data_IF_863059817759
#
_entry.id   IF_863059817759
#
_cell.length_a   1.000
_cell.length_b   1.000
_cell.length_c   1.000
_cell.angle_alpha   90.00
_cell.angle_beta   90.00
_cell.angle_gamma   90.00
#
_symmetry.space_group_name_H-M   'P 1'
#
loop_
_entity.id
_entity.type
_entity.pdbx_description
1 polymer ?
#
# COMPACT_ATOMS: atom_id res chain seq x y z
N UNK A 1 54.74 14.34 31.00
CA UNK A 1 54.72 15.69 30.69
C UNK A 1 53.23 16.05 30.85
N UNK A 2 52.38 15.47 31.71
CA UNK A 2 52.08 16.48 32.35
C UNK A 2 51.36 17.71 32.05
N UNK A 3 50.10 17.93 32.26
CA UNK A 3 49.34 18.64 32.53
C UNK A 3 47.78 18.73 32.69
N UNK A 4 47.11 18.18 33.31
CA UNK A 4 45.98 19.23 34.49
C UNK A 4 44.83 19.13 34.17
N UNK A 5 43.60 18.80 33.90
CA UNK A 5 42.30 19.67 34.35
C UNK A 5 41.59 20.80 34.18
N UNK A 6 40.64 20.90 34.27
CA UNK A 6 39.75 22.04 35.34
C UNK A 6 38.34 21.85 34.51
N UNK A 7 37.66 21.52 36.18
CA UNK A 7 36.19 21.07 36.50
C UNK A 7 35.72 22.54 36.46
N UNK A 8 34.48 22.66 36.00
CA UNK A 8 33.74 24.06 36.39
C UNK A 8 32.52 23.74 36.72
N UNK A 9 31.68 23.41 37.63
CA UNK A 9 30.45 23.10 38.15
C UNK A 9 30.17 24.69 38.68
N UNK A 10 28.85 25.44 38.38
CA UNK A 10 28.05 26.00 38.88
C UNK A 10 26.47 25.40 38.79
N UNK A 11 26.05 25.45 39.78
CA UNK A 11 24.40 25.50 40.45
C UNK A 11 24.38 26.88 41.05
N UNK A 12 23.44 27.94 41.03
CA UNK A 12 22.59 27.33 42.07
C UNK A 12 21.42 28.35 41.22
N UNK A 13 20.10 27.90 42.26
CA UNK A 13 19.16 28.60 42.79
C UNK A 13 17.94 29.72 42.18
N UNK A 14 16.56 28.64 42.62
CA UNK A 14 15.29 28.97 43.27
C UNK A 14 15.26 30.05 42.17
N UNK A 15 13.45 30.11 41.91
CA UNK A 15 12.98 31.03 42.32
C UNK A 15 11.61 30.53 42.36
N UNK A 16 10.73 29.89 43.47
CA UNK A 16 9.41 29.99 43.31
C UNK A 16 8.65 31.15 43.44
N UNK A 17 7.34 31.17 42.46
CA UNK A 17 6.36 32.29 42.56
C UNK A 17 4.88 31.62 42.98
N UNK A 18 4.41 31.17 44.42
CA UNK A 18 3.13 30.82 44.07
C UNK A 18 2.26 32.15 43.96
N UNK A 19 1.48 32.07 43.42
CA UNK A 19 -0.04 32.66 42.99
C UNK A 19 -1.19 32.78 43.84
N UNK A 20 -1.53 32.30 44.87
CA UNK A 20 -3.03 31.83 45.41
C UNK A 20 -4.10 32.95 44.61
N UNK A 21 -4.74 33.17 44.12
CA UNK A 21 -6.13 33.73 44.18
C UNK A 21 -7.49 33.15 44.60
N UNK A 22 -7.96 33.81 45.19
CA UNK A 22 -9.28 33.54 46.03
C UNK A 22 -10.31 33.21 45.41
N UNK A 23 -11.12 32.41 46.10
CA UNK A 23 -12.64 32.28 45.75
C UNK A 23 -13.40 33.67 46.06
N UNK A 24 -14.54 33.53 45.19
CA UNK A 24 -15.91 34.18 45.72
C UNK A 24 -17.35 32.94 45.42
N UNK A 25 -17.61 32.04 45.95
CA UNK A 25 -19.35 30.96 45.79
C UNK A 25 -19.94 32.16 45.80
N UNK A 26 -21.15 31.77 45.28
CA UNK A 26 -22.69 32.02 45.55
C UNK A 26 -23.61 31.49 44.51
N UNK A 27 -23.79 29.94 44.97
CA UNK A 27 -25.45 30.04 44.63
C UNK A 27 -25.98 29.08 43.58
N UNK A 28 -26.32 27.80 44.63
CA UNK A 28 -27.49 26.78 44.14
C UNK A 28 -28.38 26.61 42.70
N UNK A 29 -28.63 25.83 42.27
CA UNK A 29 -29.39 24.70 42.34
C UNK A 29 -29.78 23.50 41.56
N UNK A 30 -29.60 22.49 41.94
CA UNK A 30 -30.38 21.16 40.93
C UNK A 30 -30.00 20.83 39.79
N UNK A 31 -29.62 19.14 39.52
CA UNK A 31 -29.48 18.41 39.05
C UNK A 31 -29.60 18.37 37.25
N UNK A 32 -28.59 17.63 36.60
CA UNK A 32 -28.84 16.72 35.48
C UNK A 32 -28.06 16.06 35.38
N UNK A 33 -27.74 14.53 35.18
CA UNK A 33 -26.92 13.62 34.72
C UNK A 33 -26.33 14.51 33.58
N UNK A 34 -25.07 14.65 33.35
CA UNK A 34 -24.43 15.12 31.86
C UNK A 34 -23.36 13.70 31.08
N UNK A 35 -23.97 12.60 30.29
CA UNK A 35 -23.24 12.23 29.96
C UNK A 35 -22.02 12.85 29.23
N UNK A 36 -20.58 12.29 29.53
CA UNK A 36 -19.44 12.67 28.32
C UNK A 36 -20.31 12.80 26.74
N UNK A 37 -19.32 13.78 26.00
CA UNK A 37 -20.16 14.11 24.79
C UNK A 37 -19.59 12.96 23.80
N UNK A 38 -20.04 12.19 23.83
CA UNK A 38 -19.30 11.30 22.15
C UNK A 38 -19.13 12.16 21.12
N UNK A 39 -18.11 12.37 20.90
CA UNK A 39 -17.71 12.97 19.36
C UNK A 39 -18.68 12.53 18.36
N UNK A 40 -19.44 12.93 18.41
CA UNK A 40 -20.40 13.21 16.46
C UNK A 40 -19.08 13.79 15.77
N UNK A 41 -18.51 13.13 14.77
CA UNK A 41 -18.05 13.60 13.77
C UNK A 41 -19.25 14.09 12.81
N UNK A 42 -19.28 15.50 13.05
CA UNK A 42 -20.23 16.58 12.48
C UNK A 42 -20.12 16.25 10.74
N UNK A 43 -21.24 15.57 10.29
CA UNK A 43 -21.66 15.26 8.71
C UNK A 43 -21.55 16.86 8.18
N UNK A 44 -20.53 17.40 7.24
CA UNK A 44 -20.94 18.48 6.68
C UNK A 44 -22.09 18.75 5.86
N UNK A 45 -22.78 19.55 5.48
CA UNK A 45 -23.70 19.94 4.72
C UNK A 45 -24.31 19.59 3.73
N UNK A 46 -23.40 18.27 3.26
CA UNK A 46 -23.63 17.83 2.10
C UNK A 46 -24.34 16.13 2.00
N UNK A 47 -24.53 16.27 3.39
CA UNK A 47 -25.35 14.54 3.66
C UNK A 47 -24.64 13.10 3.36
N UNK A 48 -23.29 13.87 2.38
CA UNK A 48 -22.34 12.48 2.12
C UNK A 48 -21.53 12.24 3.90
N UNK A 49 -21.09 11.24 3.29
CA UNK A 49 -20.20 10.33 4.11
C UNK A 49 -18.77 10.82 4.09
N UNK A 50 -17.80 11.19 5.47
CA UNK A 50 -17.19 11.79 5.72
C UNK A 50 -15.74 10.50 5.64
N UNK A 51 -14.90 10.25 4.34
CA UNK A 51 -14.23 8.95 4.59
C UNK A 51 -12.48 9.28 4.46
N UNK A 52 -11.98 9.06 4.46
CA UNK A 52 -10.21 9.14 5.30
C UNK A 52 -9.77 8.27 3.97
N UNK A 53 -9.48 8.59 3.17
CA UNK A 53 -8.40 7.60 2.38
C UNK A 53 -7.23 7.51 1.95
N UNK A 54 -6.21 6.62 2.50
CA UNK A 54 -4.95 6.56 1.92
C UNK A 54 -4.48 6.24 0.88
N UNK A 55 -3.77 7.32 0.46
CA UNK A 55 -3.19 7.15 -0.67
C UNK A 55 -1.38 7.46 -1.28
N UNK A 56 -1.34 6.64 -1.89
CA UNK A 56 0.66 7.42 -1.77
C UNK A 56 0.96 7.94 -3.08
N UNK A 57 1.73 8.63 -3.39
CA UNK A 57 2.02 9.55 -4.92
C UNK A 57 2.60 8.21 -5.72
N UNK A 58 1.89 6.95 -6.16
CA UNK A 58 2.15 6.42 -7.36
C UNK A 58 1.33 6.17 -8.30
N UNK A 59 1.87 6.00 -9.50
CA UNK A 59 1.38 5.73 -10.78
C UNK A 59 -0.01 4.40 -10.37
N UNK A 60 0.03 3.46 -10.09
CA UNK A 60 -0.45 2.74 -9.95
C UNK A 60 -1.50 2.66 -8.56
N UNK A 61 -1.58 3.90 -8.18
CA UNK A 61 -2.57 4.41 -7.02
C UNK A 61 -3.91 4.78 -8.04
N UNK A 62 -3.84 5.35 -9.13
CA UNK A 62 -4.40 6.01 -10.37
C UNK A 62 -6.41 5.58 -10.02
N UNK A 63 -6.65 4.31 -9.44
CA UNK A 63 -8.03 3.96 -9.16
C UNK A 63 -8.71 5.07 -8.18
N UNK A 64 -7.97 5.35 -6.86
CA UNK A 64 -7.96 6.18 -5.66
C UNK A 64 -7.98 7.63 -6.81
N UNK A 65 -7.22 8.24 -6.90
CA UNK A 65 -7.04 9.62 -7.77
C UNK A 65 -8.24 9.99 -9.13
N UNK A 66 -8.82 9.23 -9.64
CA UNK A 66 -9.76 9.07 -10.92
C UNK A 66 -11.32 8.84 -9.99
N UNK A 67 -11.50 8.12 -8.60
CA UNK A 67 -12.50 8.10 -8.27
C UNK A 67 -12.66 9.01 -7.52
N UNK A 68 -11.80 9.65 -6.83
CA UNK A 68 -11.72 11.75 -6.47
C UNK A 68 -12.13 12.76 -7.50
N UNK A 69 -11.05 12.42 -8.75
CA UNK A 69 -11.51 13.59 -9.56
C UNK A 69 -12.61 13.58 -10.94
N UNK A 70 -13.11 11.95 -10.99
CA UNK A 70 -14.47 12.02 -11.43
C UNK A 70 -15.91 11.80 -10.63
N UNK A 71 -15.49 11.70 -9.57
CA UNK A 71 -16.75 11.72 -8.78
C UNK A 71 -17.54 10.41 -8.42
N UNK A 72 -16.56 9.62 -8.61
CA UNK A 72 -16.81 7.74 -8.23
C UNK A 72 -17.27 8.10 -6.79
N UNK A 73 -16.94 8.53 -5.69
CA UNK A 73 -17.09 9.27 -4.65
C UNK A 73 -18.09 9.17 -4.40
N UNK A 74 -18.70 10.33 -4.74
CA UNK A 74 -19.90 11.42 -4.43
C UNK A 74 -20.90 10.69 -5.27
N UNK A 75 -20.88 10.12 -6.02
CA UNK A 75 -21.88 9.47 -6.63
C UNK A 75 -22.33 7.93 -5.75
N UNK A 76 -21.54 7.65 -4.56
CA UNK A 76 -21.87 6.68 -4.11
C UNK A 76 -22.39 7.22 -2.57
N UNK A 77 -22.22 8.51 -2.51
CA UNK A 77 -22.33 8.97 -0.99
C UNK A 77 -21.65 9.69 -0.64
N UNK A 78 -20.46 9.30 -0.85
CA UNK A 78 -19.20 9.51 0.06
C UNK A 78 -18.05 10.97 -0.46
N UNK A 79 -18.08 11.77 0.76
CA UNK A 79 -17.49 13.03 0.65
C UNK A 79 -15.88 12.32 1.25
N UNK A 80 -14.74 12.59 0.14
CA UNK A 80 -13.73 11.79 0.26
C UNK A 80 -12.44 12.49 1.04
N UNK A 81 -11.92 12.68 2.02
CA UNK A 81 -10.24 13.67 2.40
C UNK A 81 -9.27 12.43 2.09
N UNK A 82 -8.71 12.74 1.05
CA UNK A 82 -7.54 12.20 0.29
C UNK A 82 -6.06 12.53 1.53
N UNK A 83 -6.28 11.66 2.06
CA UNK A 83 -4.50 11.98 2.76
C UNK A 83 -3.86 10.77 2.19
N UNK A 84 -2.40 11.91 2.16
CA UNK A 84 -0.78 11.58 1.41
C UNK A 84 -0.47 10.55 2.53
N UNK A 85 0.02 9.27 2.32
CA UNK A 85 0.84 8.65 2.96
C UNK A 85 1.56 7.61 2.02
N UNK A 86 2.83 7.89 2.56
CA UNK A 86 4.41 7.32 1.93
C UNK A 86 4.05 5.92 2.34
N UNK A 87 4.12 4.70 1.02
CA UNK A 87 3.36 3.32 1.00
C UNK A 87 3.82 2.76 2.32
N UNK A 88 5.37 2.94 2.65
CA UNK A 88 6.17 2.18 3.71
C UNK A 88 4.94 2.71 5.05
N UNK A 89 4.26 3.77 5.46
CA UNK A 89 3.86 3.93 6.57
C UNK A 89 2.03 3.52 6.71
N UNK A 90 1.50 3.20 5.74
CA UNK A 90 -0.14 2.96 5.60
C UNK A 90 -0.17 2.29 6.20
N UNK A 91 0.58 1.33 7.31
CA UNK A 91 0.34 0.33 8.02
C UNK A 91 0.13 0.99 9.33
N UNK A 92 0.49 1.62 9.71
CA UNK A 92 1.22 2.76 11.25
C UNK A 92 -0.76 3.45 10.60
N UNK A 93 -0.19 3.94 9.95
CA UNK A 93 -1.50 4.83 9.67
C UNK A 93 -2.64 4.62 9.87
N UNK A 94 -3.35 3.07 9.31
CA UNK A 94 -4.58 2.35 9.46
C UNK A 94 -4.55 1.90 10.80
N UNK A 95 -3.08 1.36 11.79
CA UNK A 95 -3.04 0.81 12.94
C UNK A 95 -2.90 1.90 13.74
N UNK A 96 -3.13 3.13 13.74
CA UNK A 96 -3.33 4.43 14.60
C UNK A 96 -4.55 5.41 14.24
N UNK A 97 -6.12 5.16 13.50
CA UNK A 97 -6.93 5.28 13.06
C UNK A 97 -7.28 6.53 12.53
N UNK A 98 -5.93 6.86 11.53
CA UNK A 98 -5.62 8.10 10.91
C UNK A 98 -6.78 7.68 9.76
N UNK A 99 -6.75 6.41 8.82
CA UNK A 99 -7.49 6.78 7.81
C UNK A 99 -8.24 4.65 7.90
N UNK A 100 -9.28 5.36 7.06
CA UNK A 100 -10.38 4.52 7.04
C UNK A 100 -10.35 3.29 5.76
N UNK A 101 -9.41 3.86 5.00
CA UNK A 101 -9.70 2.90 3.92
C UNK A 101 -8.35 3.20 2.42
N UNK A 102 -8.37 2.40 1.68
CA UNK A 102 -7.18 2.41 0.51
C UNK A 102 -6.87 1.08 -0.15
N UNK A 103 -5.98 0.99 -0.78
CA UNK A 103 -5.39 -0.16 -1.32
C UNK A 103 -3.98 -0.55 -1.25
N UNK A 104 -3.32 -0.77 -2.01
CA UNK A 104 -2.50 -1.57 -1.82
C UNK A 104 -1.73 -3.20 -2.04
N UNK A 105 -0.18 -3.60 -2.03
CA UNK A 105 0.25 -4.47 -2.61
C UNK A 105 -0.33 -5.59 -1.66
N UNK A 106 -0.91 -7.10 -2.14
CA UNK A 106 -1.27 -7.67 -1.11
C UNK A 106 -0.10 -8.46 0.06
N UNK A 107 0.50 -8.88 -0.40
CA UNK A 107 2.02 -9.81 -0.11
C UNK A 107 1.97 -8.59 1.33
N UNK A 108 2.41 -7.17 1.02
CA UNK A 108 3.01 -6.52 2.54
C UNK A 108 1.93 -6.20 3.56
N UNK A 109 0.72 -6.47 2.92
CA UNK A 109 -0.01 -6.27 4.09
C UNK A 109 -0.69 -7.63 5.33
N UNK A 110 -0.20 -8.92 4.69
CA UNK A 110 -0.92 -10.37 5.15
C UNK A 110 -0.02 -10.33 6.32
N UNK A 111 1.45 -10.48 6.43
CA UNK A 111 2.08 -10.72 7.96
C UNK A 111 1.54 -9.50 8.83
N UNK A 112 1.33 -8.39 9.05
CA UNK A 112 0.77 -7.15 9.51
C UNK A 112 -0.52 -7.77 10.22
N UNK A 113 -1.13 -8.06 9.19
CA UNK A 113 -2.98 -8.18 9.44
C UNK A 113 -2.87 -9.69 10.13
N UNK A 114 -1.87 -10.84 9.75
CA UNK A 114 -1.58 -12.02 10.63
C UNK A 114 -1.26 -11.21 12.49
N UNK A 115 -0.55 -10.36 12.48
CA UNK A 115 -0.21 -9.92 13.77
C UNK A 115 -1.15 -8.55 13.66
N UNK A 116 -2.36 -8.58 13.51
CA UNK A 116 -3.49 -7.70 14.53
C UNK A 116 -3.74 -6.35 13.82
N UNK A 117 -3.48 -6.24 12.36
CA UNK A 117 -3.62 -5.29 11.67
C UNK A 117 -5.10 -5.07 11.18
N UNK A 118 -6.05 -3.99 12.13
CA UNK A 118 -7.39 -4.21 11.28
C UNK A 118 -7.83 -3.71 10.11
N UNK A 119 -7.54 -4.40 9.42
CA UNK A 119 -8.57 -4.42 8.18
C UNK A 119 -8.95 -5.66 7.47
N UNK A 120 -10.30 -5.38 6.83
CA UNK A 120 -10.70 -6.32 5.81
C UNK A 120 -10.75 -5.44 4.59
N UNK A 121 -9.95 -6.68 3.40
CA UNK A 121 -9.43 -6.33 2.02
C UNK A 121 -11.14 -6.66 1.49
N UNK A 122 -11.33 -5.94 0.54
CA UNK A 122 -13.22 -6.05 -0.52
C UNK A 122 -12.86 -6.57 -1.56
N UNK A 123 -11.72 -6.02 -2.35
CA UNK A 123 -11.60 -6.51 -3.73
C UNK A 123 -10.23 -6.44 -4.38
N UNK A 124 -9.78 -7.30 -5.15
CA UNK A 124 -8.57 -6.99 -6.10
C UNK A 124 -8.51 -5.93 -7.70
N UNK A 125 -7.69 -5.24 -7.88
CA UNK A 125 -7.61 -4.12 -8.28
C UNK A 125 -6.87 -4.18 -9.34
N UNK A 126 -6.43 -4.76 -9.71
CA UNK A 126 -5.39 -5.14 -11.02
C UNK A 126 -3.49 -6.37 -10.82
N UNK A 127 -3.35 -6.67 -11.57
CA UNK A 127 -2.54 -8.17 -11.41
C UNK A 127 -1.02 -7.86 -11.75
N UNK A 128 -0.28 -6.75 -11.97
CA UNK A 128 0.80 -6.63 -11.84
C UNK A 128 1.76 -4.78 -12.03
N UNK A 129 2.90 -5.31 -10.94
CA UNK A 129 3.19 -3.73 -11.33
C UNK A 129 5.03 -4.16 -10.31
N UNK A 130 5.41 -5.24 -9.90
CA UNK A 130 6.40 -5.46 -9.75
C UNK A 130 7.59 -6.40 -10.66
N UNK A 131 8.38 -5.80 -10.98
CA UNK A 131 9.93 -6.37 -11.72
C UNK A 131 11.06 -6.58 -11.13
N UNK A 132 11.85 -7.68 -11.72
CA UNK A 132 13.34 -8.45 -11.32
C UNK A 132 14.23 -7.82 -12.24
N UNK A 133 14.99 -7.38 -12.68
CA UNK A 133 15.74 -6.59 -13.71
C UNK A 133 16.99 -7.11 -13.26
N UNK A 134 17.52 -7.20 -14.31
CA UNK A 134 19.54 -7.12 -14.33
C UNK A 134 19.99 -6.31 -15.39
N UNK A 135 21.57 -6.00 -15.48
CA UNK A 135 22.25 -5.74 -16.75
C UNK A 135 21.94 -6.56 -17.86
N UNK A 136 21.58 -6.27 -19.38
CA UNK A 136 21.73 -7.01 -20.12
C UNK A 136 23.20 -7.66 -20.25
N UNK A 137 23.91 -6.97 -19.80
CA UNK A 137 25.50 -7.38 -20.27
C UNK A 137 26.16 -8.46 -18.96
N UNK A 138 25.28 -8.35 -18.19
CA UNK A 138 25.70 -9.49 -17.03
C UNK A 138 25.72 -10.67 -16.55
N UNK A 139 24.98 -11.37 -17.74
CA UNK A 139 24.82 -12.72 -18.44
C UNK A 139 23.59 -13.35 -16.89
N UNK A 140 23.37 -12.77 -16.88
CA UNK A 140 21.88 -13.10 -16.10
C UNK A 140 20.44 -12.81 -16.48
N UNK A 141 20.16 -13.78 -17.36
CA UNK A 141 19.13 -13.79 -17.91
C UNK A 141 17.88 -14.64 -18.01
N UNK A 142 17.71 -15.57 -16.40
CA UNK A 142 16.59 -15.77 -16.38
C UNK A 142 16.59 -16.01 -14.70
N UNK A 143 15.62 -16.72 -13.60
CA UNK A 143 15.53 -16.37 -12.62
C UNK A 143 16.58 -17.74 -11.76
N UNK A 144 16.67 -18.61 -12.83
CA UNK A 144 18.23 -19.61 -11.70
C UNK A 144 18.88 -19.22 -11.69
N UNK A 145 19.41 -18.05 -12.33
CA UNK A 145 20.92 -17.13 -12.32
C UNK A 145 21.07 -16.35 -11.22
N UNK A 146 19.97 -15.71 -10.73
CA UNK A 146 20.22 -15.32 -9.25
C UNK A 146 20.61 -15.75 -8.03
N UNK A 147 21.10 -17.21 -8.45
CA UNK A 147 21.73 -17.92 -7.30
C UNK A 147 23.23 -17.18 -7.06
N UNK A 148 23.66 -17.04 -6.09
CA UNK A 148 25.25 -16.03 -5.59
C UNK A 148 24.94 -15.24 -5.56
N UNK A 149 24.19 -14.29 -5.94
CA UNK A 149 23.64 -12.92 -6.85
C UNK A 149 22.62 -11.93 -5.09
N UNK A 150 23.44 -10.81 -5.74
CA UNK A 150 22.96 -9.50 -4.66
C UNK A 150 21.68 -8.97 -4.98
N UNK A 151 20.78 -9.31 -4.54
CA UNK A 151 19.38 -8.47 -5.08
C UNK A 151 18.98 -7.19 -4.26
N UNK A 152 18.77 -6.06 -4.64
CA UNK A 152 18.92 -4.42 -4.16
C UNK A 152 17.26 -4.40 -4.18
N UNK A 153 16.98 -4.17 -2.90
CA UNK A 153 15.10 -3.67 -2.35
C UNK A 153 15.38 -2.42 -1.73
N UNK A 154 14.01 -1.86 -1.75
CA UNK A 154 13.69 -1.09 -0.97
C UNK A 154 13.89 -1.37 0.75
N UNK A 155 13.69 -2.31 1.22
CA UNK A 155 13.15 -2.83 2.46
C UNK A 155 13.21 -4.40 2.46
N UNK A 156 13.07 -5.05 3.46
CA UNK A 156 12.99 -6.55 3.51
C UNK A 156 12.04 -6.98 3.66
N UNK A 157 10.73 -6.36 4.22
CA UNK A 157 9.59 -6.55 4.16
C UNK A 157 8.88 -6.05 3.12
N UNK A 158 9.08 -5.61 1.81
CA UNK A 158 8.67 -4.68 1.00
C UNK A 158 7.75 -6.16 0.26
N UNK A 159 7.20 -5.53 -0.93
CA UNK A 159 6.07 -6.69 -1.63
C UNK A 159 7.16 -7.10 -2.58
N UNK A 160 7.85 -6.28 -2.81
CA UNK A 160 9.03 -6.73 -4.12
C UNK A 160 9.82 -7.87 -3.57
N UNK A 161 10.45 -7.74 -2.42
CA UNK A 161 11.12 -8.83 -1.52
C UNK A 161 10.38 -9.76 -1.57
N UNK A 162 9.18 -9.82 -1.75
CA UNK A 162 8.34 -11.11 -0.87
C UNK A 162 8.16 -11.65 -2.62
N UNK A 163 7.87 -11.13 -3.44
CA UNK A 163 8.02 -11.16 -4.93
C UNK A 163 9.04 -12.19 -5.35
N UNK A 164 10.46 -11.35 -4.85
CA UNK A 164 11.82 -12.05 -5.63
C UNK A 164 12.20 -12.79 -4.36
N UNK A 165 11.77 -13.34 -2.83
CA UNK A 165 11.49 -14.43 -2.44
C UNK A 165 10.71 -15.36 -3.00
N UNK A 166 9.62 -15.75 -3.27
CA UNK A 166 8.49 -16.60 -3.84
C UNK A 166 9.47 -16.87 -5.17
N UNK A 167 10.26 -16.25 -6.12
CA UNK A 167 11.07 -16.53 -7.46
C UNK A 167 12.25 -17.19 -6.99
N UNK A 168 13.13 -17.03 -5.71
CA UNK A 168 14.43 -17.65 -5.41
C UNK A 168 13.60 -19.14 -5.02
N UNK A 169 12.16 -19.36 -3.93
CA UNK A 169 11.78 -20.35 -3.43
C UNK A 169 11.54 -21.43 -4.59
N UNK A 170 10.85 -21.24 -5.65
CA UNK A 170 10.40 -21.65 -6.87
C UNK A 170 11.96 -22.17 -8.04
N UNK A 171 13.38 -21.53 -7.83
CA UNK A 171 13.75 -21.75 -8.23
C UNK A 171 14.86 -22.92 -7.87
N UNK A 172 14.21 -23.17 -6.24
CA UNK A 172 15.11 -23.78 -5.07
C UNK A 172 16.27 -23.36 -4.22
N UNK A 173 16.36 -22.08 -4.68
CA UNK A 173 17.32 -21.17 -4.33
C UNK A 173 17.20 -20.52 -2.70
N UNK A 174 18.05 -20.79 -1.54
CA UNK A 174 17.88 -20.62 -0.47
C UNK A 174 18.04 -19.06 -0.27
N UNK A 175 17.22 -18.51 0.43
CA UNK A 175 17.62 -16.71 1.11
C UNK A 175 17.05 -17.50 2.72
N UNK A 176 17.78 -18.30 3.26
CA UNK A 176 17.87 -18.62 4.80
C UNK A 176 19.21 -17.40 5.02
N UNK A 177 18.93 -17.18 6.30
CA UNK A 177 19.74 -16.08 6.72
C UNK A 177 21.02 -16.71 7.14
N UNK A 178 20.80 -18.06 7.62
CA UNK A 178 22.01 -18.75 8.12
C UNK A 178 22.51 -19.56 7.26
N UNK A 179 22.18 -19.27 5.70
CA UNK A 179 22.35 -20.05 4.35
C UNK A 179 22.37 -19.70 3.46
N UNK A 180 22.25 -18.37 3.10
CA UNK A 180 21.86 -17.63 1.82
C UNK A 180 22.56 -18.00 0.71
N UNK A 181 21.96 -18.41 -0.40
CA UNK A 181 22.68 -18.87 -1.87
C UNK A 181 22.25 -16.90 -2.55
N UNK A 182 20.88 -16.64 -2.67
CA UNK A 182 20.91 -15.16 -2.65
C UNK A 182 21.06 -14.15 -1.84
N UNK A 183 21.49 -12.91 -1.67
CA UNK A 183 21.81 -12.30 -0.73
C UNK A 183 20.72 -10.94 -0.92
N UNK A 184 19.99 -10.28 0.13
CA UNK A 184 19.21 -9.03 -0.25
C UNK A 184 19.81 -7.92 0.58
N UNK A 185 19.90 -6.82 -0.12
CA UNK A 185 20.71 -5.52 -0.28
C UNK A 185 19.62 -4.60 -0.02
N UNK A 186 19.63 -3.56 1.55
CA UNK A 186 18.64 -2.45 0.80
C UNK A 186 19.16 -1.38 1.10
N UNK A 187 18.72 -0.67 -0.26
CA UNK A 187 19.05 0.75 -0.67
C UNK A 187 17.75 1.44 -0.75
N UNK A 188 17.90 3.26 -0.85
CA UNK A 188 16.65 3.78 -0.75
C UNK A 188 16.38 3.77 -2.64
N UNK A 189 14.83 3.67 -2.66
CA UNK A 189 14.15 2.71 -3.46
C UNK A 189 15.10 3.82 -4.77
N UNK A 190 15.45 5.06 -5.04
CA UNK A 190 15.84 5.76 -6.09
C UNK A 190 17.53 6.02 -5.96
N UNK A 191 18.07 4.89 -5.26
CA UNK A 191 19.27 4.73 -4.91
C UNK A 191 20.07 3.21 -5.77
N UNK A 192 18.83 2.67 -5.64
CA UNK A 192 19.07 1.37 -6.64
C UNK A 192 19.75 1.26 -7.72
N UNK A 193 19.32 1.81 -8.87
CA UNK A 193 20.02 2.11 -10.27
C UNK A 193 21.21 2.38 -10.29
N UNK A 194 22.14 3.15 -9.36
CA UNK A 194 23.08 3.57 -8.89
C UNK A 194 24.38 2.76 -8.31
N UNK A 195 23.26 1.66 -7.28
CA UNK A 195 23.71 1.02 -6.42
C UNK A 195 24.21 -0.37 -7.72
N UNK A 196 23.43 -0.69 -8.54
CA UNK A 196 23.48 -1.67 -9.83
C UNK A 196 24.50 -0.86 -10.80
N UNK A 197 24.62 0.14 -11.19
CA UNK A 197 25.66 0.47 -12.13
C UNK A 197 27.10 0.07 -11.36
N UNK A 198 27.28 0.67 -9.82
CA UNK A 198 28.62 0.81 -9.15
C UNK A 198 28.92 -0.83 -8.59
N UNK A 199 28.04 -1.31 -9.17
CA UNK A 199 28.33 -3.29 -8.60
C UNK A 199 28.26 -3.59 -7.26
N UNK A 200 27.48 -2.82 -6.73
CA UNK A 200 26.83 -3.09 -5.09
C UNK A 200 25.97 -3.89 -5.03
N UNK A 201 25.19 -4.12 -6.01
CA UNK A 201 24.31 -5.02 -6.54
C UNK A 201 24.25 -5.68 -7.85
N UNK A 202 23.38 -6.66 -7.98
CA UNK A 202 23.77 -7.03 -9.03
C UNK A 202 22.52 -7.25 -10.25
N UNK A 203 21.29 -7.08 -9.18
CA UNK A 203 19.74 -7.69 -9.58
C UNK A 203 18.80 -6.37 -8.68
N UNK A 204 17.96 -5.45 -9.38
CA UNK A 204 17.17 -4.84 -8.75
C UNK A 204 15.88 -5.27 -8.34
N UNK A 205 14.88 -5.89 -7.35
CA UNK A 205 13.49 -6.50 -7.10
C UNK A 205 13.01 -4.72 -6.81
N UNK A 206 11.66 -4.66 -7.48
CA UNK A 206 11.29 -3.29 -7.31
C UNK A 206 10.16 -3.19 -7.73
N UNK A 207 8.75 -2.32 -7.30
CA UNK A 207 7.70 -1.46 -7.96
C UNK A 207 7.83 -0.85 -9.10
N UNK A 208 7.02 -0.67 -9.95
CA UNK A 208 6.52 0.54 -11.07
C UNK A 208 6.43 1.57 -10.20
N UNK A 209 6.35 3.00 -10.82
CA UNK A 209 6.99 3.53 -12.11
C UNK A 209 8.41 3.27 -12.02
N UNK A 210 9.32 3.14 -10.42
CA UNK A 210 10.71 3.19 -10.58
C UNK A 210 11.50 2.06 -11.45
N UNK A 211 11.12 1.10 -11.09
CA UNK A 211 11.56 -0.40 -11.95
C UNK A 211 11.75 -0.26 -13.46
N UNK A 212 10.41 0.46 -14.23
CA UNK A 212 10.47 0.55 -15.38
C UNK A 212 11.59 2.20 -15.82
N UNK A 213 11.50 3.15 -15.43
CA UNK A 213 12.49 3.77 -15.50
C UNK A 213 13.65 3.44 -15.53
N UNK A 214 14.19 2.43 -14.30
CA UNK A 214 15.51 1.59 -14.37
C UNK A 214 15.88 0.93 -15.69
N UNK A 215 14.68 0.47 -15.93
CA UNK A 215 14.97 -0.28 -17.52
C UNK A 215 15.60 -0.10 -18.69
N UNK A 216 14.53 1.64 -18.70
CA UNK A 216 15.03 2.38 -19.77
C UNK A 216 16.45 3.17 -19.27
N UNK A 217 16.95 3.50 -18.54
CA UNK A 217 18.06 4.48 -17.79
C UNK A 217 19.15 3.41 -17.94
N UNK A 218 18.97 2.43 -17.43
CA UNK A 218 20.23 1.73 -17.60
C UNK A 218 20.18 0.48 -18.45
N UNK A 219 19.52 0.65 -19.30
CA UNK A 219 19.31 -0.78 -20.38
C UNK A 219 19.07 -2.18 -19.62
N UNK A 220 18.17 -2.36 -18.38
CA UNK A 220 18.03 -3.34 -18.33
C UNK A 220 17.22 -4.74 -18.69
N UNK A 221 17.45 -5.92 -18.59
CA UNK A 221 16.95 -7.17 -18.98
C UNK A 221 15.74 -7.07 -17.72
N UNK A 222 14.43 -7.47 -17.93
CA UNK A 222 13.77 -7.96 -17.28
C UNK A 222 13.27 -9.39 -17.11
N UNK A 223 14.00 -9.97 -16.34
CA UNK A 223 13.63 -11.50 -16.05
C UNK A 223 12.35 -11.59 -15.12
N UNK A 224 11.97 -11.23 -14.67
CA UNK A 224 10.07 -11.17 -14.02
C UNK A 224 9.48 -9.80 -14.54
N UNK A 225 8.17 -10.23 -14.23
CA UNK A 225 7.48 -8.79 -14.76
C UNK A 225 6.31 -9.73 -14.13
N UNK A 226 5.37 -9.18 -12.99
CA UNK A 226 4.32 -10.08 -12.26
C UNK A 226 3.07 -9.38 -13.45
N UNK A 227 3.08 -8.32 -13.86
CA UNK A 227 1.83 -8.07 -15.25
C UNK A 227 1.89 -9.44 -16.36
N UNK A 228 2.90 -10.11 -16.95
CA UNK A 228 3.19 -11.31 -17.76
C UNK A 228 3.81 -12.03 -17.37
N UNK A 229 4.68 -12.31 -16.48
CA UNK A 229 5.51 -13.58 -16.15
C UNK A 229 3.90 -14.76 -15.95
N UNK A 230 4.12 -15.86 -16.09
CA UNK A 230 2.71 -16.99 -16.14
C UNK A 230 2.74 -17.14 -14.70
N UNK A 231 3.88 -17.14 -13.69
CA UNK A 231 3.59 -17.73 -12.88
C UNK A 231 2.76 -16.43 -11.68
N UNK A 232 2.56 -15.01 -12.30
CA UNK A 232 1.53 -14.25 -11.49
C UNK A 232 1.16 -13.45 -12.31
N UNK A 233 1.05 -13.51 -13.40
CA UNK A 233 0.03 -12.44 -14.51
C UNK A 233 -1.64 -12.99 -14.38
N UNK A 234 -1.84 -14.03 -13.63
CA UNK A 234 -3.05 -14.21 -13.18
C UNK A 234 -3.79 -14.17 -11.49
N UNK A 235 -2.25 -13.14 -10.93
CA UNK A 235 -2.66 -13.51 -9.90
C UNK A 235 -3.05 -11.44 -9.04
N UNK A 236 -4.03 -11.12 -8.49
CA UNK A 236 -4.38 -9.78 -8.06
C UNK A 236 -2.84 -9.73 -7.31
N UNK A 237 -1.82 -8.51 -7.86
CA UNK A 237 -1.08 -8.10 -6.64
C UNK A 237 -0.92 -7.18 -5.73
N UNK A 238 -2.49 -6.33 -6.04
CA UNK A 238 -3.11 -5.03 -5.24
C UNK A 238 -4.74 -5.21 -4.46
N UNK A 239 -4.84 -5.03 -3.32
CA UNK A 239 -6.61 -5.27 -3.06
C UNK A 239 -6.99 -3.81 -2.42
N UNK A 240 -8.18 -3.45 -2.84
CA UNK A 240 -8.52 -2.51 -1.64
C UNK A 240 -8.63 -3.61 -0.47
N UNK A 241 -8.88 -2.67 0.48
CA UNK A 241 -9.04 -2.31 1.84
C UNK A 241 -9.85 -1.51 2.64
N UNK A 242 -10.60 -1.80 3.51
CA UNK A 242 -11.36 -0.94 4.76
C UNK A 242 -10.82 -1.50 6.20
N UNK A 243 -11.03 -0.57 6.74
CA UNK A 243 -10.80 -0.64 8.41
C UNK A 243 -11.98 -1.81 8.81
N UNK A 244 -11.32 -2.55 9.88
CA UNK A 244 -11.83 -3.04 10.87
C UNK A 244 -13.35 -2.45 11.36
N UNK A 245 -12.99 -1.36 12.05
CA UNK A 245 -14.30 -0.17 12.62
C UNK A 245 -15.25 0.13 11.01
N UNK A 246 -14.84 0.65 10.29
CA UNK A 246 -15.33 1.18 8.97
C UNK A 246 -16.43 -0.10 8.89
N UNK A 247 -15.97 -1.18 8.24
CA UNK A 247 -16.43 -2.52 7.84
C UNK A 247 -17.95 -2.97 8.95
N UNK A 248 -17.28 -3.04 10.38
CA UNK A 248 -18.14 -3.31 11.75
C UNK A 248 -19.59 -2.17 11.56
N UNK A 249 -18.77 -1.25 11.98
CA UNK A 249 -19.59 0.27 12.17
C UNK A 249 -20.54 0.71 10.78
N UNK A 250 -20.32 0.93 9.65
CA UNK A 250 -20.69 1.54 8.70
C UNK A 250 -20.34 0.21 6.92
N UNK A 251 -20.88 -0.47 7.18
CA UNK A 251 -20.59 -1.81 5.93
C UNK A 251 -21.03 -0.86 4.62
N UNK A 252 -22.34 -0.60 4.49
CA UNK A 252 -22.97 0.13 3.52
C UNK A 252 -22.34 1.20 2.95
N UNK A 253 -21.43 2.22 4.00
CA UNK A 253 -19.89 3.12 3.46
C UNK A 253 -18.55 2.15 2.58
N UNK A 254 -18.43 1.19 3.93
CA UNK A 254 -17.32 -0.06 2.82
C UNK A 254 -17.68 -0.44 1.51
N UNK A 255 -19.02 -0.64 1.85
CA UNK A 255 -19.49 -1.47 0.31
C UNK A 255 -19.18 -0.27 -0.95
N UNK A 256 -19.79 1.20 -0.48
CA UNK A 256 -19.47 1.84 -1.01
C UNK A 256 -18.10 2.58 -1.88
N UNK A 257 -17.26 2.43 -0.63
CA UNK A 257 -16.09 2.32 -1.29
C UNK A 257 -15.39 1.60 -2.13
N UNK A 258 -15.39 0.20 -1.77
CA UNK A 258 -15.56 -0.68 -3.12
C UNK A 258 -15.98 -0.81 -4.22
N UNK A 259 -17.33 -0.39 -4.37
CA UNK A 259 -18.24 -0.10 -6.39
C UNK A 259 -17.42 0.82 -6.27
N UNK A 260 -17.10 2.27 -5.61
CA UNK A 260 -16.08 3.49 -6.65
C UNK A 260 -15.06 3.11 -6.84
N UNK A 261 -14.10 2.26 -6.15
CA UNK A 261 -13.19 1.94 -6.16
C UNK A 261 -13.17 0.84 -7.92
N UNK A 262 -13.81 -0.26 -7.98
CA UNK A 262 -14.27 -0.84 -9.18
C UNK A 262 -14.62 -0.45 -10.16
N UNK A 263 -15.17 0.27 -10.05
CA UNK A 263 -16.41 1.69 -11.07
C UNK A 263 -14.49 2.73 -11.89
N UNK A 264 -13.96 3.02 -10.52
CA UNK A 264 -12.57 3.97 -11.20
C UNK A 264 -11.21 2.77 -11.82
N UNK A 265 -11.77 1.44 -11.19
CA UNK A 265 -10.69 0.95 -12.08
C UNK A 265 -11.09 0.81 -13.45
N UNK A 266 -12.30 0.05 -13.97
CA UNK A 266 -12.33 -0.05 -14.80
C UNK A 266 -12.21 1.27 -16.28
N UNK A 267 -12.55 2.16 -15.21
CA UNK A 267 -12.19 3.85 -15.91
C UNK A 267 -10.59 4.39 -16.40
N UNK A 268 -9.65 3.60 -15.72
CA UNK A 268 -8.56 3.68 -15.98
C UNK A 268 -8.21 2.89 -16.55
N UNK A 269 -8.48 1.65 -16.88
CA UNK A 269 -8.30 0.51 -17.65
C UNK A 269 -9.07 0.80 -19.47
N UNK A 270 -9.92 1.82 -19.26
CA UNK A 270 -11.04 2.26 -20.78
C UNK A 270 -9.90 3.61 -20.74
N UNK A 271 -9.76 4.44 -20.15
CA UNK A 271 -9.06 5.49 -20.16
C UNK A 271 -7.61 5.69 -19.34
N UNK A 272 -6.67 5.18 -19.93
CA UNK A 272 -4.92 4.78 -19.45
C UNK A 272 -4.55 6.63 -19.60
N UNK A 273 -4.76 6.96 -20.88
CA UNK A 273 -3.81 8.44 -20.91
C UNK A 273 -5.11 9.47 -20.49
N UNK A 274 -6.17 9.55 -20.71
CA UNK A 274 -6.70 10.44 -19.61
C UNK A 274 -6.32 10.61 -17.80
N UNK A 275 -6.28 9.35 -17.38
CA UNK A 275 -5.82 8.75 -15.92
C UNK A 275 -4.52 9.47 -15.92
N UNK A 276 -3.50 8.80 -16.48
CA UNK A 276 -2.50 9.73 -16.50
C UNK A 276 -2.27 11.04 -16.75
N UNK A 277 -2.68 11.86 -17.34
CA UNK A 277 -2.88 13.17 -17.45
C UNK A 277 -3.88 13.55 -16.28
N UNK A 278 -4.97 13.59 -15.70
CA UNK A 278 -5.29 13.65 -14.94
C UNK A 278 -4.43 13.74 -13.47
N UNK A 279 -3.95 12.47 -13.32
CA UNK A 279 -2.71 12.51 -11.92
C UNK A 279 -1.80 13.38 -12.07
N UNK A 280 -1.22 13.70 -13.25
CA UNK A 280 0.05 14.75 -13.59
C UNK A 280 -0.45 16.03 -13.59
N UNK A 281 -1.41 16.31 -13.97
CA UNK A 281 -2.34 17.52 -13.69
C UNK A 281 -2.26 17.86 -12.23
N UNK A 282 -3.25 17.19 -11.66
CA UNK A 282 -3.42 16.94 -10.45
C UNK A 282 -2.22 16.92 -9.17
N UNK A 283 -0.75 16.81 -9.98
CA UNK A 283 0.64 16.71 -9.21
C UNK A 283 0.09 15.14 -7.91
N UNK A 284 -0.71 14.49 -8.26
CA UNK A 284 -0.02 12.82 -7.77
C UNK A 284 1.11 12.53 -8.06
N UNK A 285 0.96 12.53 -9.25
CA UNK A 285 2.42 11.91 -9.90
C UNK A 285 3.02 13.28 -10.83
N UNK A 286 4.97 12.41 -10.81
CA UNK A 286 5.70 12.70 -11.83
C UNK A 286 5.69 12.34 -12.97
N UNK A 287 6.71 12.66 -14.15
CA UNK A 287 7.05 12.02 -14.98
C UNK A 287 6.58 12.99 -16.34
N UNK A 288 6.70 11.61 -17.25
CA UNK A 288 6.21 12.07 -18.56
C UNK A 288 5.02 11.29 -19.17
N UNK A 289 3.75 11.72 -19.82
CA UNK A 289 2.39 11.48 -19.91
C UNK A 289 2.86 10.06 -20.59
N UNK A 290 3.41 9.97 -22.01
CA UNK A 290 3.59 8.72 -23.10
C UNK A 290 3.72 7.64 -22.40
N UNK A 291 5.16 7.80 -21.28
CA UNK A 291 5.65 6.93 -20.17
C UNK A 291 4.89 6.20 -19.37
N UNK A 292 3.85 7.07 -18.39
CA UNK A 292 2.94 7.01 -17.54
C UNK A 292 1.85 6.16 -18.03
N UNK A 293 1.13 6.71 -19.19
CA UNK A 293 0.23 6.14 -20.23
C UNK A 293 0.61 4.57 -20.16
N UNK A 294 1.99 4.14 -20.98
CA UNK A 294 2.48 2.79 -21.96
C UNK A 294 2.16 2.01 -19.81
N UNK A 295 2.88 3.09 -18.68
CA UNK A 295 2.34 1.70 -17.46
C UNK A 295 1.14 1.26 -17.32
N UNK A 296 0.58 2.62 -16.99
CA UNK A 296 -1.59 2.04 -16.81
C UNK A 296 -1.70 1.03 -18.01
N UNK A 297 -1.41 1.07 -19.13
CA UNK A 297 -2.21 0.21 -19.91
C UNK A 297 -1.08 -1.62 -19.55
N UNK A 298 0.10 -1.64 -18.85
CA UNK A 298 0.52 -2.53 -18.45
C UNK A 298 0.30 -3.65 -17.29
N UNK A 299 -0.66 -2.33 -16.13
CA UNK A 299 -1.51 -2.96 -15.14
C UNK A 299 -2.53 -4.19 -15.10
N UNK A 300 -2.84 -3.73 -15.81
CA UNK A 300 -4.03 -4.96 -16.09
C UNK A 300 -5.33 -4.64 -15.08
N UNK A 301 -6.00 -3.48 -15.24
CA UNK A 301 -6.87 -3.14 -14.29
C UNK A 301 -8.23 -3.80 -14.46
N UNK A 302 -8.29 -4.95 -14.32
CA UNK A 302 -9.72 -5.98 -14.13
C UNK A 302 -9.98 -5.91 -12.69
N UNK A 303 -10.56 -5.28 -12.04
CA UNK A 303 -10.97 -4.98 -11.17
C UNK A 303 -12.17 -6.64 -10.56
N UNK A 304 -11.95 -7.27 -9.40
CA UNK A 304 -12.78 -7.97 -9.00
C UNK A 304 -13.08 -8.43 -7.66
N UNK A 305 -14.02 -9.02 -7.20
CA UNK A 305 -14.08 -9.04 -5.63
C UNK A 305 -13.76 -10.64 -5.00
N UNK A 306 -13.99 -11.49 -6.13
CA UNK A 306 -13.75 -12.84 -6.08
C UNK A 306 -12.48 -13.23 -6.36
N UNK A 307 -12.04 -12.48 -7.37
CA UNK A 307 -10.33 -12.59 -7.96
C UNK A 307 -9.65 -12.18 -6.56
N UNK A 308 -9.98 -10.80 -5.77
CA UNK A 308 -9.00 -10.44 -5.07
C UNK A 308 -8.96 -11.59 -3.71
N UNK A 309 -10.14 -12.11 -3.22
CA UNK A 309 -10.21 -13.19 -2.19
C UNK A 309 -9.56 -14.36 -2.84
N UNK A 310 -9.64 -14.81 -3.92
CA UNK A 310 -8.55 -15.61 -4.30
C UNK A 310 -7.34 -15.47 -4.27
N UNK A 311 -7.25 -14.38 -4.87
CA UNK A 311 -5.51 -14.16 -4.78
C UNK A 311 -5.03 -14.02 -3.43
N UNK A 312 -5.73 -13.53 -2.44
CA UNK A 312 -5.13 -13.18 -0.98
C UNK A 312 -5.31 -14.73 -0.48
N UNK A 313 -6.39 -15.68 -0.60
CA UNK A 313 -5.97 -17.08 -0.34
C UNK A 313 -4.69 -17.70 -0.80
N UNK A 314 -4.12 -17.49 -1.96
CA UNK A 314 -3.68 -18.21 -2.43
C UNK A 314 -1.90 -17.45 -2.48
N UNK A 315 -2.19 -16.21 -2.08
CA UNK A 315 -0.80 -15.37 -1.72
C UNK A 315 -0.24 -15.81 -0.38
N UNK A 316 -1.81 -16.40 0.74
CA UNK A 316 -1.43 -16.84 2.22
C UNK A 316 -0.52 -18.01 1.89
N UNK A 317 -1.15 -19.50 1.39
CA UNK A 317 -0.45 -20.37 0.91
C UNK A 317 0.73 -20.24 1.13
N UNK A 318 1.31 -19.66 -0.21
CA UNK A 318 2.72 -19.25 -0.15
C UNK A 318 3.85 -18.32 0.19
N UNK A 319 2.84 -17.60 0.96
CA UNK A 319 4.12 -16.99 1.81
C UNK A 319 4.28 -17.56 3.45
N UNK A 320 3.19 -18.76 3.61
CA UNK A 320 3.38 -19.74 4.74
C UNK A 320 4.42 -20.66 4.69
N UNK A 321 4.17 -21.22 3.28
CA UNK A 321 5.18 -21.85 2.39
C UNK A 321 6.76 -21.89 2.71
N UNK A 322 6.93 -20.24 1.96
CA UNK A 322 8.29 -19.66 2.83
C UNK A 322 8.71 -18.81 4.06
N UNK A 323 7.99 -19.37 4.95
CA UNK A 323 8.25 -18.60 6.61
C UNK A 323 7.90 -17.59 6.54
N UNK A 324 7.26 -16.74 5.82
CA UNK A 324 6.87 -15.35 5.81
C UNK A 324 5.70 -15.21 6.94
N UNK A 325 4.56 -16.03 6.90
CA UNK A 325 3.55 -16.16 7.79
C UNK A 325 3.82 -17.72 8.81
N UNK A 326 3.00 -17.91 9.64
CA UNK A 326 3.56 -18.88 10.83
C UNK A 326 3.23 -19.96 10.10
N UNK A 327 4.25 -20.90 10.52
CA UNK A 327 3.92 -22.29 10.28
C UNK A 327 2.50 -23.09 10.41
N UNK A 328 1.43 -23.77 9.53
CA UNK A 328 0.40 -24.05 9.62
C UNK A 328 -0.66 -22.87 9.64
N UNK A 329 -0.30 -21.84 9.68
CA UNK A 329 -1.36 -20.82 8.85
C UNK A 329 -2.60 -21.51 8.18
N UNK A 330 -3.16 -21.50 8.60
CA UNK A 330 -4.99 -22.16 7.36
C UNK A 330 -5.32 -20.79 6.57
N UNK A 331 -4.81 -21.34 5.38
CA UNK A 331 -5.08 -19.85 4.13
C UNK A 331 -6.94 -19.97 3.75
N UNK A 332 -7.44 -20.57 4.17
CA UNK A 332 -9.02 -20.95 3.99
C UNK A 332 -9.54 -19.68 5.41
N UNK A 333 -8.90 -19.99 6.67
CA UNK A 333 -9.41 -19.58 7.51
C UNK A 333 -9.05 -18.07 7.97
N UNK A 334 -7.83 -17.78 7.02
CA UNK A 334 -7.48 -16.94 7.14
C UNK A 334 -7.95 -15.65 6.36
N UNK A 335 -8.32 -16.13 4.81
CA UNK A 335 -8.60 -15.45 4.45
C UNK A 335 -10.10 -15.07 4.39
N UNK A 336 -11.00 -16.10 4.91
CA UNK A 336 -12.52 -15.61 5.80
C UNK A 336 -12.39 -14.82 6.73
N UNK A 337 -11.80 -14.82 7.15
CA UNK A 337 -11.26 -13.76 8.39
C UNK A 337 -11.03 -12.34 8.48
N UNK A 338 -10.56 -12.23 7.15
CA UNK A 338 -9.52 -10.69 6.82
C UNK A 338 -10.33 -10.42 5.18
N UNK A 339 -11.31 -11.38 4.46
CA UNK A 339 -11.97 -11.02 3.37
C UNK A 339 -13.43 -10.36 3.89
N UNK A 340 -13.75 -9.10 3.66
CA UNK A 340 -15.44 -8.74 3.51
C UNK A 340 -15.74 -8.79 2.34
N UNK A 341 -17.12 -9.87 1.84
CA UNK A 341 -17.97 -9.63 1.09
C UNK A 341 -19.48 -8.46 1.40
N UNK A 342 -20.06 -7.79 0.66
CA UNK A 342 -21.43 -7.23 0.64
C UNK A 342 -22.13 -7.51 -0.19
N UNK A 343 -23.95 -7.29 -0.07
CA UNK A 343 -24.13 -8.26 -0.72
C UNK A 343 -24.79 -7.44 -2.23
N UNK A 344 -24.22 -6.06 -2.14
CA UNK A 344 -24.86 -4.93 -3.14
C UNK A 344 -23.58 -4.87 -4.03
N UNK A 345 -22.36 -5.29 -3.72
CA UNK A 345 -20.93 -5.09 -4.61
C UNK A 345 -20.95 -6.45 -5.72
N UNK A 346 -20.94 -6.07 -6.63
CA UNK A 346 -21.08 -6.96 -7.78
C UNK A 346 -19.60 -7.32 -7.85
N UNK A 347 -19.17 -8.63 -8.33
CA UNK A 347 -17.85 -8.96 -8.60
C UNK A 347 -16.72 -7.92 -9.42
N UNK A 348 -17.51 -7.35 -10.09
CA UNK A 348 -16.52 -6.50 -11.31
C UNK A 348 -17.58 -5.12 -12.08
N UNK A 349 -17.31 -4.86 -12.56
CA UNK A 349 -18.17 -3.53 -13.80
C UNK A 349 -17.78 -4.01 -14.80
N UNK A 350 -18.28 -2.90 -15.76
CA UNK A 350 -18.02 -3.21 -17.38
C UNK A 350 -17.92 -1.38 -17.37
N UNK A 351 -17.57 -1.38 -18.55
CA UNK A 351 -17.34 0.20 -19.40
C UNK A 351 -18.72 0.86 -19.62
N UNK A 352 -20.11 0.03 -19.57
CA UNK A 352 -21.39 0.60 -19.99
C UNK A 352 -21.76 0.73 -18.40
N UNK A 353 -21.16 0.56 -17.22
CA UNK A 353 -22.00 0.84 -16.05
C UNK A 353 -21.32 2.03 -15.35
N UNK A 354 -20.40 2.66 -16.21
CA UNK A 354 -19.47 3.80 -15.63
C UNK A 354 -20.19 4.66 -16.78
N UNK A 355 -20.88 4.97 -17.52
CA UNK A 355 -20.47 5.72 -18.84
C UNK A 355 -21.52 7.16 -18.19
N UNK A 356 -21.69 7.08 -17.13
CA UNK A 356 -22.80 8.26 -17.08
C UNK A 356 -21.80 9.03 -15.76
N UNK A 357 -20.63 8.39 -15.75
CA UNK A 357 -19.88 9.10 -14.79
C UNK A 357 -18.35 9.30 -15.74
N UNK A 358 -18.42 8.96 -16.79
CA UNK A 358 -17.24 9.00 -17.49
C UNK A 358 -16.90 10.22 -18.05
#
# INVERSE_FOLDING_TARGET
MNQKKRIFRILPLFLLATLVFTMAACGNQSGDTSAAPSSDSSSGDSGLYHLRIAYSPSLCQAPLHIAVEKGFFEAEGIEPENIQIDAAHVQEAIGADQVDVGFGLIGKFLQPVENGLPIKFTAGIYTGCVKIVAPKDSGIESPADLKGKKIGVSGLAGAETIVAKRVLANEGISFDETNPEAEFVVFNKNDLGQALENGAIDVIAMSDPIVSQFVQQYDLNVLVDTATSEEFSSEYCCASFVSNKLAEEHPDIAAAFTRAVLKASVYVNEHPEEAAKIQLDKKYVTGDLEFNTSLLKSYNYIPSVQGGYDAIKLSVEQLAQIGILKEGTDAQQFTDNVYAFYDDVPDSYTAADIADIA
#
